data_IF_405445626892
#
_entry.id   IF_405445626892
#
_cell.length_a   1.000
_cell.length_b   1.000
_cell.length_c   1.000
_cell.angle_alpha   90.00
_cell.angle_beta   90.00
_cell.angle_gamma   90.00
#
_symmetry.space_group_name_H-M   'P 1'
#
loop_
_entity.id
_entity.type
_entity.pdbx_description
1 polymer ?
#
# COMPACT_ATOMS: atom_id res chain seq x y z
N UNK A 1 -16.18 -26.06 -25.84
CA UNK A 1 -15.60 -27.30 -25.17
C UNK A 1 -14.00 -27.58 -25.39
N UNK A 2 -13.31 -27.32 -26.37
CA UNK A 2 -12.47 -27.65 -26.56
C UNK A 2 -10.90 -26.46 -26.19
N UNK A 3 -11.50 -24.99 -25.51
CA UNK A 3 -10.83 -24.34 -25.41
C UNK A 3 -10.73 -24.56 -24.34
N UNK A 4 -11.60 -25.32 -23.31
CA UNK A 4 -11.16 -25.85 -21.58
C UNK A 4 -10.25 -26.86 -21.47
N UNK A 5 -9.95 -27.34 -22.88
CA UNK A 5 -9.43 -28.76 -22.60
C UNK A 5 -8.02 -28.81 -22.97
N UNK A 6 -7.75 -27.45 -23.96
CA UNK A 6 -6.28 -26.78 -24.25
C UNK A 6 -5.72 -26.50 -22.21
N UNK A 7 -6.62 -25.47 -21.87
CA UNK A 7 -6.19 -24.86 -20.74
C UNK A 7 -5.68 -26.17 -19.34
N UNK A 8 -6.22 -27.33 -19.71
CA UNK A 8 -5.95 -28.13 -18.63
C UNK A 8 -4.48 -28.18 -18.47
N UNK A 9 -3.68 -28.84 -19.23
CA UNK A 9 -2.31 -29.01 -18.67
C UNK A 9 -1.03 -27.92 -18.41
N UNK A 10 -2.13 -26.32 -18.76
CA UNK A 10 -1.29 -24.95 -18.08
C UNK A 10 -2.04 -25.10 -16.11
N UNK A 11 -3.52 -25.90 -15.98
CA UNK A 11 -4.05 -26.04 -14.72
C UNK A 11 -2.96 -26.96 -14.02
N UNK A 12 -3.23 -27.65 -14.75
CA UNK A 12 -2.24 -29.03 -14.08
C UNK A 12 -0.98 -28.57 -13.58
N UNK A 13 -0.18 -27.23 -14.48
CA UNK A 13 1.24 -27.11 -14.08
C UNK A 13 0.84 -25.97 -13.23
N UNK A 14 -0.17 -25.02 -13.05
CA UNK A 14 -0.53 -24.11 -12.18
C UNK A 14 -1.10 -24.61 -10.81
N UNK A 15 -0.86 -25.94 -10.75
CA UNK A 15 -2.04 -26.29 -9.14
C UNK A 15 -0.48 -27.20 -9.02
N UNK A 16 0.45 -27.17 -9.23
CA UNK A 16 1.60 -28.47 -9.10
C UNK A 16 1.01 -29.63 -8.99
N UNK A 17 0.21 -29.95 -9.78
CA UNK A 17 -0.49 -31.55 -9.45
C UNK A 17 0.06 -32.35 -10.00
N UNK A 18 0.67 -33.29 -9.40
CA UNK A 18 1.84 -34.87 -9.17
C UNK A 18 2.84 -34.20 -8.28
N UNK A 19 3.00 -33.30 -7.78
CA UNK A 19 3.99 -32.66 -6.77
C UNK A 19 3.56 -33.11 -5.76
N UNK A 20 4.91 -33.42 -4.96
CA UNK A 20 4.21 -34.20 -3.58
C UNK A 20 4.10 -33.25 -3.11
N UNK A 21 2.75 -32.69 -1.97
CA UNK A 21 2.76 -32.21 -1.11
C UNK A 21 3.76 -31.93 0.30
N UNK A 22 4.02 -30.91 0.48
CA UNK A 22 5.31 -30.67 1.94
C UNK A 22 4.73 -31.08 3.21
N UNK A 23 3.84 -31.06 3.18
CA UNK A 23 2.84 -31.36 4.27
C UNK A 23 2.94 -30.63 5.34
N UNK A 24 2.96 -29.13 4.81
CA UNK A 24 3.18 -28.23 6.04
C UNK A 24 2.02 -27.49 5.96
N UNK A 25 1.84 -27.13 7.38
CA UNK A 25 0.04 -26.44 8.05
C UNK A 25 0.95 -24.81 7.61
N UNK A 26 0.42 -23.91 6.64
CA UNK A 26 0.08 -22.62 6.52
C UNK A 26 -0.96 -21.82 6.81
N UNK A 27 -0.88 -20.86 7.81
CA UNK A 27 -2.36 -20.33 8.20
C UNK A 27 -1.91 -19.04 7.47
N UNK A 28 -2.90 -18.37 7.03
CA UNK A 28 -3.62 -17.54 5.98
C UNK A 28 -4.99 -16.66 5.88
N UNK A 29 -4.81 -15.27 5.99
CA UNK A 29 -5.71 -14.44 6.39
C UNK A 29 -6.83 -14.04 4.81
N UNK A 30 -7.79 -14.45 5.27
CA UNK A 30 -8.95 -14.71 3.71
C UNK A 30 -9.71 -13.45 4.43
N UNK A 31 -9.45 -11.78 3.50
CA UNK A 31 -10.18 -10.62 3.23
C UNK A 31 -11.07 -9.71 2.78
N UNK A 32 -12.22 -9.67 2.94
CA UNK A 32 -13.23 -9.20 2.10
C UNK A 32 -13.39 -7.75 2.56
N UNK A 33 -13.20 -6.52 1.02
CA UNK A 33 -13.75 -5.33 1.90
C UNK A 33 -15.19 -5.19 1.33
N UNK A 34 -15.67 -4.43 2.07
CA UNK A 34 -16.49 -3.66 1.87
C UNK A 34 -16.93 -2.29 1.13
N UNK A 35 -15.30 -1.27 1.39
CA UNK A 35 -15.41 -0.42 0.79
C UNK A 35 -14.20 0.03 0.53
N UNK A 36 -13.86 0.52 -1.08
CA UNK A 36 -12.40 0.54 -1.53
C UNK A 36 -11.44 1.13 -0.70
N UNK A 37 -10.51 0.50 -0.15
CA UNK A 37 -9.53 0.87 0.81
C UNK A 37 -8.61 2.10 0.56
N UNK A 38 -8.94 3.06 -0.16
CA UNK A 38 -8.86 4.22 -0.47
C UNK A 38 -7.11 4.13 -0.84
N UNK A 39 -6.43 5.79 -1.40
CA UNK A 39 -4.75 5.23 -1.73
C UNK A 39 -4.11 5.57 -0.64
N UNK A 40 -2.84 4.65 -0.36
CA UNK A 40 -1.46 4.52 0.23
C UNK A 40 -0.92 5.63 0.05
N UNK A 41 -0.08 6.41 0.73
CA UNK A 41 0.36 7.45 0.45
C UNK A 41 2.14 7.26 0.11
N UNK A 42 2.10 6.37 0.87
CA UNK A 42 3.80 5.04 0.45
C UNK A 42 3.68 4.72 -1.16
N UNK A 43 2.29 4.70 -1.99
CA UNK A 43 2.78 4.20 -3.02
C UNK A 43 2.87 5.27 -4.23
N UNK A 44 2.22 6.83 -3.50
CA UNK A 44 2.29 8.08 -4.04
C UNK A 44 3.45 8.66 -3.84
N UNK A 45 4.50 8.23 -2.97
CA UNK A 45 5.91 9.18 -2.59
C UNK A 45 7.11 8.11 -2.44
N UNK A 46 6.82 6.48 -2.73
CA UNK A 46 8.05 6.08 -2.37
C UNK A 46 7.17 4.72 -3.90
N UNK A 47 7.32 4.65 -5.19
CA UNK A 47 5.96 3.92 -6.28
C UNK A 47 7.59 2.77 -6.29
N UNK A 48 8.03 1.47 -5.92
CA UNK A 48 8.86 1.03 -6.13
C UNK A 48 8.96 -0.21 -5.05
N UNK A 49 8.22 -0.26 -4.11
CA UNK A 49 8.32 -1.28 -3.60
C UNK A 49 8.05 -2.73 -3.87
N UNK A 50 7.90 -3.30 -5.16
CA UNK A 50 7.33 -4.38 -5.96
C UNK A 50 5.42 -4.60 -6.40
N UNK A 51 5.23 -5.32 -7.33
CA UNK A 51 5.42 -5.81 -8.55
C UNK A 51 4.20 -4.85 -9.45
N UNK A 52 4.10 -3.90 -9.04
CA UNK A 52 3.21 -2.36 -10.14
C UNK A 52 4.47 -1.18 -11.09
N UNK A 53 5.90 -2.14 -11.16
CA UNK A 53 6.70 -0.58 -10.93
C UNK A 53 7.03 -0.38 -12.29
N UNK A 54 6.69 -0.75 -13.49
CA UNK A 54 6.46 -0.59 -15.03
C UNK A 54 5.81 1.15 -14.60
N UNK A 55 4.67 0.72 -13.75
CA UNK A 55 3.65 2.48 -14.30
C UNK A 55 4.55 3.70 -13.61
N UNK A 56 4.90 3.67 -12.21
CA UNK A 56 5.43 4.19 -11.83
C UNK A 56 7.10 4.58 -11.85
N UNK A 57 7.74 3.41 -12.34
CA UNK A 57 9.15 3.60 -12.52
C UNK A 57 9.03 4.69 -14.31
N UNK A 58 7.83 4.34 -15.25
CA UNK A 58 7.52 5.23 -16.18
C UNK A 58 7.30 6.64 -15.90
N UNK A 59 6.57 6.96 -14.92
CA UNK A 59 6.35 7.81 -14.02
C UNK A 59 7.45 9.21 -13.67
N UNK A 60 8.41 7.89 -13.24
CA UNK A 60 9.57 8.71 -12.51
C UNK A 60 10.52 9.52 -13.73
N UNK A 61 10.83 8.37 -14.24
CA UNK A 61 11.45 8.46 -15.88
C UNK A 61 10.76 9.77 -16.44
N UNK A 62 9.70 9.82 -16.51
CA UNK A 62 8.68 10.88 -17.65
C UNK A 62 8.84 12.27 -16.67
N UNK A 63 9.04 11.80 -15.22
CA UNK A 63 9.14 13.51 -14.09
C UNK A 63 10.71 13.73 -14.56
N UNK A 64 11.42 13.00 -14.47
CA UNK A 64 12.94 13.35 -14.81
C UNK A 64 13.07 14.02 -16.35
N UNK A 65 12.56 13.13 -17.43
CA UNK A 65 12.37 14.04 -18.74
C UNK A 65 11.47 15.62 -18.48
N UNK A 66 10.44 15.65 -18.07
CA UNK A 66 9.42 17.35 -18.26
C UNK A 66 10.30 17.87 -17.49
N UNK A 67 11.25 17.41 -16.43
CA UNK A 67 11.73 18.40 -15.62
C UNK A 67 13.31 18.79 -16.39
N UNK A 68 14.05 17.99 -17.09
CA UNK A 68 15.12 18.34 -17.66
C UNK A 68 14.49 19.13 -18.95
N UNK A 69 13.57 19.09 -19.73
CA UNK A 69 12.89 19.66 -20.73
C UNK A 69 12.50 21.42 -19.95
N UNK A 70 11.70 21.30 -19.17
CA UNK A 70 11.78 22.52 -18.48
C UNK A 70 12.95 23.35 -18.43
N UNK A 71 13.79 22.81 -18.21
CA UNK A 71 15.38 23.66 -17.76
C UNK A 71 15.64 24.08 -19.08
N UNK A 72 15.74 22.82 -19.98
CA UNK A 72 16.19 23.24 -21.46
C UNK A 72 15.24 24.58 -22.00
N UNK A 73 14.03 24.75 -22.04
CA UNK A 73 13.14 25.84 -21.94
C UNK A 73 13.15 27.07 -21.39
N UNK A 74 13.64 26.94 -19.90
CA UNK A 74 13.97 28.11 -19.58
C UNK A 74 15.75 28.57 -20.32
N UNK A 75 16.22 27.70 -20.76
CA UNK A 75 17.46 28.11 -21.24
C UNK A 75 17.42 28.90 -22.43
N UNK A 76 16.02 28.04 -23.27
CA UNK A 76 15.95 28.90 -24.56
C UNK A 76 15.39 29.95 -24.86
N UNK A 77 14.25 30.09 -23.87
CA UNK A 77 13.95 31.37 -23.25
C UNK A 77 15.06 32.52 -22.75
N UNK A 78 15.65 32.40 -21.82
CA UNK A 78 17.44 32.89 -21.75
C UNK A 78 18.04 33.59 -22.84
N UNK A 79 17.76 32.64 -23.65
CA UNK A 79 18.35 32.56 -25.03
C UNK A 79 18.08 33.42 -26.25
N UNK A 80 16.42 33.34 -26.60
CA UNK A 80 15.40 33.71 -27.32
C UNK A 80 15.44 35.62 -27.16
N UNK A 81 15.54 35.95 -25.85
CA UNK A 81 15.38 37.39 -25.22
C UNK A 81 13.54 37.54 -24.34
N UNK A 82 13.03 38.19 -24.11
CA UNK A 82 11.87 38.39 -23.29
C UNK A 82 10.56 38.53 -24.52
N UNK A 83 10.71 38.49 -25.88
CA UNK A 83 9.67 38.11 -26.89
C UNK A 83 8.81 37.79 -26.21
N UNK A 84 7.34 38.22 -26.61
CA UNK A 84 5.97 37.73 -26.32
C UNK A 84 5.95 36.36 -27.11
N UNK A 85 6.49 35.75 -28.04
CA UNK A 85 6.49 34.75 -28.47
C UNK A 85 8.00 33.35 -27.82
N UNK A 86 8.56 33.47 -27.47
CA UNK A 86 9.28 33.10 -26.33
C UNK A 86 9.10 32.46 -24.91
N UNK A 87 8.31 33.35 -24.23
CA UNK A 87 7.61 33.10 -23.15
C UNK A 87 6.13 32.75 -23.99
N UNK A 88 5.57 32.53 -24.78
CA UNK A 88 4.57 31.47 -25.18
C UNK A 88 5.05 29.89 -25.36
N UNK A 89 6.41 30.16 -25.93
CA UNK A 89 6.58 28.99 -26.24
C UNK A 89 7.20 27.70 -25.21
N UNK A 90 7.68 28.50 -23.93
CA UNK A 90 7.98 28.15 -22.61
C UNK A 90 6.93 27.86 -22.41
N UNK A 91 5.71 28.38 -21.99
CA UNK A 91 4.43 28.19 -20.93
C UNK A 91 3.89 26.93 -21.63
N UNK A 92 4.09 27.17 -22.84
CA UNK A 92 2.87 25.90 -23.68
C UNK A 92 3.98 24.80 -23.03
N UNK A 93 5.49 24.76 -23.35
CA UNK A 93 5.85 23.65 -23.44
C UNK A 93 5.56 22.97 -21.46
N UNK A 94 6.01 24.14 -20.72
CA UNK A 94 5.97 23.61 -19.62
C UNK A 94 4.29 23.06 -19.19
N UNK A 95 3.10 23.54 -19.61
CA UNK A 95 1.52 23.50 -19.15
C UNK A 95 1.54 21.98 -20.41
N UNK A 96 2.00 21.62 -21.49
CA UNK A 96 1.89 20.36 -21.96
C UNK A 96 2.72 19.51 -21.18
N UNK A 97 3.94 19.45 -20.69
CA UNK A 97 4.37 18.76 -19.64
C UNK A 97 4.01 18.45 -18.63
N UNK A 98 3.40 19.37 -17.99
CA UNK A 98 2.87 19.12 -16.63
C UNK A 98 1.29 18.64 -16.52
N UNK A 99 0.41 18.64 -17.75
CA UNK A 99 -0.62 17.90 -18.06
C UNK A 99 -0.56 16.75 -18.68
N UNK A 100 0.86 16.37 -19.36
CA UNK A 100 0.86 14.82 -19.27
C UNK A 100 1.08 14.28 -18.33
N UNK A 101 1.70 14.62 -17.45
CA UNK A 101 2.84 14.24 -15.98
C UNK A 101 1.19 14.08 -15.12
N UNK A 102 0.04 14.76 -15.28
CA UNK A 102 -0.93 15.03 -14.59
C UNK A 102 -1.91 13.50 -15.22
N UNK A 103 -2.24 13.38 -16.80
CA UNK A 103 -2.43 12.30 -17.12
C UNK A 103 -1.68 11.08 -16.77
N UNK A 104 -0.79 10.89 -17.15
CA UNK A 104 0.35 9.17 -16.82
C UNK A 104 0.18 9.18 -14.79
N UNK A 105 0.32 9.85 -13.92
CA UNK A 105 -0.72 9.85 -12.34
C UNK A 105 -1.47 9.59 -12.22
N UNK A 106 -3.27 10.04 -13.13
CA UNK A 106 -4.17 9.81 -13.28
C UNK A 106 -4.18 8.09 -13.58
N UNK A 107 -3.76 7.60 -14.40
CA UNK A 107 -3.35 6.53 -14.80
C UNK A 107 -3.48 5.11 -13.51
N UNK A 108 -2.30 6.03 -13.39
CA UNK A 108 -1.50 4.81 -12.51
C UNK A 108 -2.74 4.94 -10.80
N UNK A 109 -3.03 6.09 -10.60
CA UNK A 109 -4.27 6.03 -9.35
C UNK A 109 -5.34 5.63 -9.76
N UNK A 110 -5.72 5.11 -11.31
CA UNK A 110 -7.19 4.63 -11.32
C UNK A 110 -6.86 3.19 -11.58
N UNK A 111 -5.46 2.64 -11.57
CA UNK A 111 -5.04 0.93 -11.50
C UNK A 111 -5.10 0.34 -10.16
N UNK A 112 -4.87 1.48 -9.10
CA UNK A 112 -4.26 0.97 -7.51
C UNK A 112 -6.01 0.66 -7.00
N UNK A 113 -6.05 -0.70 -6.54
CA UNK A 113 -6.59 -1.84 -6.38
C UNK A 113 -6.94 -1.93 -4.89
N UNK A 114 -8.10 -2.53 -4.05
CA UNK A 114 -8.22 -3.30 -2.76
C UNK A 114 -7.14 -3.92 -2.40
N UNK A 115 -6.40 -4.44 -3.38
CA UNK A 115 -5.27 -5.55 -2.81
C UNK A 115 -4.20 -4.89 -2.65
N UNK A 116 -3.65 -4.12 -3.36
CA UNK A 116 -2.93 -2.93 -3.08
C UNK A 116 -2.80 -3.08 -1.83
N UNK A 117 -3.59 -1.92 -1.32
CA UNK A 117 -3.71 -1.61 0.32
C UNK A 117 -3.48 -2.83 1.04
N UNK A 118 -4.25 -3.81 0.90
CA UNK A 118 -3.82 -5.16 1.50
C UNK A 118 -2.28 -5.56 1.82
N UNK A 119 -1.47 -5.71 0.62
CA UNK A 119 -0.59 -6.28 0.29
C UNK A 119 0.54 -4.98 1.26
N UNK A 120 0.29 -3.54 1.01
CA UNK A 120 0.83 -2.73 1.72
C UNK A 120 0.98 -2.83 3.30
N UNK A 121 -0.66 -3.07 3.72
CA UNK A 121 -0.34 -3.54 5.71
C UNK A 121 0.37 -4.58 5.55
N UNK A 122 0.15 -5.87 4.93
CA UNK A 122 0.56 -6.88 4.89
C UNK A 122 2.29 -7.19 5.30
N UNK A 123 2.80 -6.00 4.00
CA UNK A 123 4.39 -5.71 4.03
C UNK A 123 4.49 -5.15 5.27
N UNK A 124 4.21 -4.15 5.64
CA UNK A 124 4.53 -3.09 6.69
C UNK A 124 4.39 -4.51 8.18
N UNK A 125 3.29 -5.60 8.20
CA UNK A 125 3.33 -6.22 9.35
C UNK A 125 4.41 -7.27 9.11
N UNK A 126 4.91 -8.09 8.56
CA UNK A 126 5.99 -8.90 8.04
C UNK A 126 7.23 -8.33 8.19
N UNK A 127 7.42 -7.19 7.94
CA UNK A 127 8.87 -6.13 8.32
C UNK A 127 8.44 -6.04 9.61
N UNK A 128 8.09 -5.28 10.28
CA UNK A 128 7.24 -5.24 11.75
C UNK A 128 7.60 -6.45 12.68
N UNK A 129 7.48 -7.41 12.03
CA UNK A 129 7.56 -8.69 13.05
C UNK A 129 9.18 -9.17 12.23
N UNK A 130 10.04 -9.00 11.09
CA UNK A 130 11.09 -9.31 10.81
C UNK A 130 12.08 -8.49 12.12
N UNK A 131 11.81 -7.51 11.83
CA UNK A 131 12.54 -6.52 13.06
C UNK A 131 12.52 -6.50 14.06
N UNK A 132 11.57 -7.14 14.69
CA UNK A 132 11.55 -7.24 15.75
C UNK A 132 11.94 -8.92 16.63
N UNK A 133 12.21 -9.46 15.76
CA UNK A 133 12.23 -11.06 15.91
C UNK A 133 11.38 -11.99 16.27
N UNK A 134 10.26 -11.85 15.51
CA UNK A 134 8.67 -12.23 15.69
C UNK A 134 8.67 -13.43 14.53
N UNK A 135 9.03 -12.99 13.20
CA UNK A 135 9.67 -14.22 12.63
C UNK A 135 10.94 -14.65 11.61
N UNK A 136 11.21 -15.75 11.30
CA UNK A 136 12.21 -16.06 10.73
C UNK A 136 12.84 -14.49 9.93
N UNK A 137 14.19 -14.15 10.11
CA UNK A 137 14.58 -13.17 9.65
C UNK A 137 14.98 -12.69 7.88
N UNK A 138 14.74 -14.18 7.38
CA UNK A 138 14.84 -14.52 5.56
C UNK A 138 13.32 -13.86 5.50
N UNK A 139 12.27 -13.69 6.09
CA UNK A 139 10.97 -13.32 5.79
C UNK A 139 10.51 -11.93 6.51
N UNK A 140 9.91 -11.07 5.25
CA UNK A 140 9.52 -10.00 5.48
C UNK A 140 8.57 -9.35 4.44
N UNK A 141 8.55 -8.48 4.28
CA UNK A 141 7.77 -7.87 3.09
C UNK A 141 7.83 -8.65 1.47
N UNK A 142 9.25 -8.92 1.35
CA UNK A 142 9.85 -9.91 0.64
C UNK A 142 8.49 -11.52 0.00
N UNK A 143 8.08 -12.13 1.23
CA UNK A 143 7.31 -12.51 1.34
C UNK A 143 5.98 -13.10 1.37
N UNK A 144 5.46 -11.99 1.16
CA UNK A 144 4.36 -11.70 1.33
C UNK A 144 3.43 -11.77 -0.06
N UNK A 145 2.25 -12.83 -0.09
CA UNK A 145 1.45 -13.01 -1.16
C UNK A 145 0.12 -12.86 -1.13
N UNK A 146 -0.28 -12.01 -2.10
CA UNK A 146 -2.05 -11.92 -1.89
C UNK A 146 -2.42 -12.19 -3.02
N UNK A 147 -3.51 -13.08 -3.01
CA UNK A 147 -4.22 -13.52 -3.78
C UNK A 147 -5.77 -13.45 -3.91
N UNK A 148 -5.98 -12.82 -4.81
CA UNK A 148 -7.67 -12.50 -5.18
C UNK A 148 -8.04 -14.04 -5.97
N UNK A 149 -9.52 -14.28 -5.06
CA UNK A 149 -10.04 -15.25 -4.71
C UNK A 149 -11.27 -15.16 -5.75
N UNK A 150 -12.18 -16.28 -6.44
CA UNK A 150 -13.40 -16.09 -7.68
C UNK A 150 -14.16 -15.33 -6.81
N UNK A 151 -14.79 -15.59 -5.73
CA UNK A 151 -16.04 -15.22 -4.22
C UNK A 151 -15.61 -13.98 -4.07
N UNK A 152 -14.65 -13.20 -4.44
CA UNK A 152 -14.43 -11.58 -3.80
C UNK A 152 -13.64 -11.22 -2.81
N UNK A 153 -13.22 -12.39 -1.97
CA UNK A 153 -12.02 -12.56 -1.03
C UNK A 153 -10.63 -12.23 -1.88
N UNK A 154 -9.51 -11.87 -0.81
CA UNK A 154 -8.50 -11.44 -0.94
C UNK A 154 -7.54 -12.42 0.10
N UNK A 155 -6.67 -13.84 -0.66
CA UNK A 155 -6.13 -14.32 0.18
C UNK A 155 -4.32 -14.17 0.63
N UNK A 156 -4.57 -13.75 1.48
CA UNK A 156 -3.11 -13.41 2.31
C UNK A 156 -1.77 -14.34 3.22
N UNK A 157 -0.81 -14.43 2.72
CA UNK A 157 -0.31 -15.28 3.24
C UNK A 157 1.64 -15.06 3.37
N UNK A 158 2.09 -15.85 4.06
CA UNK A 158 3.78 -15.91 3.90
C UNK A 158 4.03 -16.94 3.23
N UNK A 159 4.70 -16.50 1.96
CA UNK A 159 5.36 -17.29 1.07
C UNK A 159 7.05 -18.00 2.20
N UNK A 160 7.04 -19.75 2.33
CA UNK A 160 8.12 -19.85 2.91
C UNK A 160 8.33 -20.04 4.21
N UNK A 161 7.38 -19.33 5.05
CA UNK A 161 7.33 -19.67 6.02
C UNK A 161 6.63 -21.02 6.81
N UNK A 162 7.54 -20.72 8.41
CA UNK A 162 7.38 -21.81 9.13
C UNK A 162 5.88 -22.24 9.57
N UNK A 163 4.84 -22.98 10.19
CA UNK A 163 4.02 -22.98 10.61
C UNK A 163 3.49 -21.70 11.83
N UNK A 164 4.63 -21.83 12.93
CA UNK A 164 4.64 -20.80 14.03
C UNK A 164 4.85 -19.09 13.39
N UNK A 165 5.67 -18.97 11.79
CA UNK A 165 5.95 -18.06 11.13
C UNK A 165 4.70 -17.70 10.92
N UNK A 166 3.53 -18.41 9.99
CA UNK A 166 2.46 -18.41 9.19
C UNK A 166 1.15 -17.55 10.67
N UNK A 167 1.56 -18.59 11.58
CA UNK A 167 0.35 -18.29 12.76
C UNK A 167 0.34 -16.38 13.10
N UNK A 168 1.81 -16.48 13.39
CA UNK A 168 1.87 -15.35 14.11
C UNK A 168 1.95 -13.92 12.98
N UNK A 169 2.20 -14.04 12.13
CA UNK A 169 1.91 -13.40 11.07
C UNK A 169 0.77 -12.95 10.65
N UNK A 170 -0.31 -14.10 10.37
CA UNK A 170 -1.92 -14.07 10.44
C UNK A 170 -2.44 -13.48 11.45
N UNK A 171 -2.10 -13.60 12.82
CA UNK A 171 -2.63 -13.25 14.07
C UNK A 171 -2.69 -11.65 13.72
N UNK A 172 -1.44 -11.38 14.02
CA UNK A 172 -0.87 -9.89 14.17
C UNK A 172 -1.96 -9.18 12.49
N UNK A 173 -1.56 -9.64 11.73
CA UNK A 173 -2.34 -8.79 10.32
C UNK A 173 -3.49 -8.68 10.28
N UNK A 174 -3.92 -9.65 10.95
CA UNK A 174 -5.54 -9.80 11.30
C UNK A 174 -5.87 -8.88 12.64
N UNK A 175 -5.24 -8.80 13.75
CA UNK A 175 -5.43 -7.66 14.80
C UNK A 175 -5.27 -6.40 13.79
N UNK A 176 -4.83 -6.32 13.39
CA UNK A 176 -4.31 -5.22 12.62
C UNK A 176 -5.63 -4.42 11.46
N UNK A 177 -6.29 -5.59 11.07
CA UNK A 177 -7.56 -5.66 10.16
C UNK A 177 -8.51 -5.37 10.86
N UNK A 178 -8.91 -6.15 11.91
CA UNK A 178 -9.66 -5.89 12.83
C UNK A 178 -10.01 -4.61 13.12
N UNK A 179 -11.58 -4.03 13.59
CA UNK A 179 -11.93 -2.97 14.36
C UNK A 179 -11.42 -2.85 15.34
N UNK A 180 -11.12 -1.48 16.03
CA UNK A 180 -10.96 -0.78 17.37
C UNK A 180 -11.33 -1.81 18.50
N UNK A 181 -10.98 -2.72 19.16
CA UNK A 181 -11.75 -2.53 20.24
C UNK A 181 -10.74 -2.07 21.76
N UNK A 182 -10.02 -2.70 22.15
CA UNK A 182 -8.91 -2.60 23.13
C UNK A 182 -7.29 -2.19 22.78
N UNK A 183 -7.00 -1.85 21.59
CA UNK A 183 -5.54 -1.82 21.55
C UNK A 183 -4.51 -1.24 22.62
N UNK A 184 -3.52 -1.32 22.63
CA UNK A 184 -2.44 -0.58 23.52
C UNK A 184 -1.69 0.54 22.68
N UNK A 185 -1.55 0.30 21.78
CA UNK A 185 -1.37 1.58 20.99
C UNK A 185 -1.85 1.39 19.27
N UNK A 186 -2.26 2.66 18.89
CA UNK A 186 -3.46 3.03 17.80
C UNK A 186 -1.88 3.73 16.77
N UNK A 187 -2.27 3.46 15.44
CA UNK A 187 -1.02 3.96 14.42
C UNK A 187 -2.36 4.90 13.52
N UNK A 188 -1.89 5.99 12.98
CA UNK A 188 -2.77 6.99 11.96
C UNK A 188 -2.68 6.24 10.37
N UNK A 189 -3.60 6.19 9.67
CA UNK A 189 -3.36 6.04 8.11
C UNK A 189 -4.19 6.86 7.69
N UNK A 190 -3.31 7.99 6.96
CA UNK A 190 -3.79 8.82 6.14
C UNK A 190 -4.05 8.56 4.72
N UNK A 191 -5.79 8.15 4.55
CA UNK A 191 -6.45 7.83 3.40
C UNK A 191 -6.69 9.45 2.71
N UNK A 192 -6.19 9.56 1.05
CA UNK A 192 -6.56 10.13 0.05
C UNK A 192 -7.73 9.65 -0.46
N UNK A 193 -8.91 10.63 -0.88
CA UNK A 193 -10.00 9.86 -2.04
C UNK A 193 -9.55 9.71 -3.31
N UNK A 194 -9.67 8.90 -4.33
CA UNK A 194 -9.00 9.04 -5.27
C UNK A 194 -9.73 10.18 -6.46
N UNK A 195 -8.71 10.24 -6.72
CA UNK A 195 -9.00 11.99 -7.92
C UNK A 195 -10.37 11.58 -8.94
N UNK A 196 -11.34 12.17 -9.02
CA UNK A 196 -12.82 12.19 -9.82
C UNK A 196 -12.13 12.55 -11.20
N UNK A 197 -11.07 14.12 -11.35
CA UNK A 197 -10.91 14.13 -12.39
C UNK A 197 -9.20 14.62 -12.47
N UNK A 198 -8.62 15.17 -13.96
CA UNK A 198 -7.51 15.48 -13.97
C UNK A 198 -6.95 16.76 -13.01
N UNK A 199 -8.43 17.84 -13.13
CA UNK A 199 -7.86 18.53 -12.07
C UNK A 199 -7.64 18.75 -10.78
N UNK A 200 -8.01 17.51 -9.95
CA UNK A 200 -8.07 17.29 -8.59
C UNK A 200 -6.84 16.33 -8.30
N UNK A 201 -5.98 15.56 -9.51
CA UNK A 201 -5.25 14.38 -9.78
C UNK A 201 -4.10 15.48 -9.71
N UNK A 202 -4.33 16.60 -10.33
CA UNK A 202 -3.07 17.92 -10.26
C UNK A 202 -3.11 18.55 -8.61
N UNK A 203 -4.21 18.59 -8.03
CA UNK A 203 -4.49 19.12 -6.77
C UNK A 203 -3.69 18.49 -5.87
N UNK A 204 -4.02 17.07 -5.91
CA UNK A 204 -3.39 16.12 -5.17
C UNK A 204 -1.90 15.89 -5.45
N UNK A 205 -1.48 16.12 -6.51
CA UNK A 205 0.03 16.21 -6.25
C UNK A 205 0.72 16.93 -5.80
N UNK A 206 -0.02 18.65 -6.16
CA UNK A 206 0.44 19.67 -5.44
C UNK A 206 0.36 19.97 -3.57
N UNK A 207 -0.93 19.22 -2.97
CA UNK A 207 -0.80 18.87 -1.66
C UNK A 207 0.19 17.95 -1.22
N UNK A 208 0.38 16.79 -2.20
CA UNK A 208 1.28 15.34 -1.46
C UNK A 208 2.54 16.29 -1.02
N UNK A 209 3.22 17.17 -2.33
CA UNK A 209 4.70 18.16 -2.06
C UNK A 209 4.85 19.03 -1.21
N UNK A 210 3.48 19.89 -0.69
CA UNK A 210 3.55 20.83 0.06
C UNK A 210 3.70 20.87 1.82
N UNK A 211 2.06 19.65 1.99
CA UNK A 211 2.01 19.29 2.49
C UNK A 211 2.48 18.60 4.18
N UNK A 212 2.92 17.41 3.59
CA UNK A 212 3.71 16.34 3.94
C UNK A 212 2.89 15.44 5.00
N UNK A 213 1.77 15.56 5.07
CA UNK A 213 1.01 15.23 6.53
C UNK A 213 -0.82 15.20 6.07
N UNK A 214 -1.47 15.60 5.40
CA UNK A 214 -3.18 15.48 5.26
C UNK A 214 -3.75 14.72 4.08
N UNK A 215 -3.95 13.74 4.69
CA UNK A 215 -4.78 12.73 3.56
C UNK A 215 -6.26 13.49 4.16
N UNK A 216 -7.31 13.53 3.54
CA UNK A 216 -8.51 14.11 4.22
C UNK A 216 -9.89 13.48 5.07
N UNK A 217 -8.84 11.79 5.39
CA UNK A 217 -9.68 11.11 6.12
C UNK A 217 -8.54 10.48 7.21
N UNK A 218 -8.16 10.43 8.34
CA UNK A 218 -7.27 9.29 9.20
C UNK A 218 -8.24 8.74 9.53
N UNK A 219 -7.70 7.23 9.47
CA UNK A 219 -8.16 5.87 9.70
C UNK A 219 -6.88 5.16 11.29
N UNK A 220 -7.47 5.32 11.73
CA UNK A 220 -6.35 4.55 13.15
C UNK A 220 -6.72 2.81 12.82
N UNK A 221 -5.69 2.26 13.22
CA UNK A 221 -5.66 1.06 13.07
C UNK A 221 -4.75 0.16 14.80
N UNK A 222 -4.76 -0.65 15.14
CA UNK A 222 -4.51 -1.47 15.86
C UNK A 222 -2.42 -1.98 15.72
N UNK A 223 -1.93 -1.38 16.56
CA UNK A 223 -0.74 -2.14 16.88
C UNK A 223 -1.09 -3.46 17.01
N UNK A 224 -0.40 -4.60 16.77
CA UNK A 224 -0.42 -5.62 16.63
C UNK A 224 -0.06 -6.20 18.14
N UNK A 225 -0.68 -7.08 19.21
CA UNK A 225 0.02 -7.43 20.93
C UNK A 225 1.08 -7.70 20.54
N UNK A 226 2.03 -8.41 20.11
CA UNK A 226 3.40 -9.00 19.80
C UNK A 226 4.32 -7.56 19.38
N UNK A 227 3.29 -6.51 18.69
CA UNK A 227 4.43 -5.47 18.34
C UNK A 227 4.09 -4.49 19.46
N UNK A 228 3.11 -4.46 20.12
CA UNK A 228 2.41 -3.37 21.02
C UNK A 228 3.13 -3.63 22.66
N UNK A 229 4.24 -4.65 22.46
CA UNK A 229 4.53 -5.58 23.60
C UNK A 229 5.41 -4.22 24.52
N UNK A 230 6.17 -3.93 23.80
CA UNK A 230 6.37 -2.39 24.06
C UNK A 230 6.87 -1.47 23.29
N UNK A 231 6.80 -0.07 23.71
CA UNK A 231 7.42 1.14 22.68
C UNK A 231 8.60 1.05 21.71
N UNK A 232 9.91 0.06 21.74
CA UNK A 232 10.43 -0.34 20.89
C UNK A 232 9.91 -1.16 19.99
N UNK A 233 9.25 -1.87 20.39
CA UNK A 233 8.76 -2.84 19.13
C UNK A 233 7.51 -2.12 18.17
N UNK A 234 7.15 -1.23 18.99
CA UNK A 234 5.81 -0.59 18.37
C UNK A 234 6.65 0.78 17.44
N UNK A 235 7.46 1.32 18.14
CA UNK A 235 8.28 2.21 16.76
C UNK A 235 9.30 1.50 15.60
N UNK A 236 9.51 0.18 16.11
CA UNK A 236 9.96 -0.71 15.30
C UNK A 236 8.51 -1.05 13.58
N UNK A 237 7.48 -1.53 14.20
CA UNK A 237 6.22 -1.59 13.68
C UNK A 237 6.38 0.31 12.63
N UNK A 238 6.09 1.45 13.42
CA UNK A 238 6.07 2.31 12.98
C UNK A 238 6.99 2.69 12.04
N UNK A 239 7.82 2.62 11.82
CA UNK A 239 9.07 2.30 10.44
C UNK A 239 8.66 1.90 9.82
N UNK A 240 8.22 0.77 9.75
CA UNK A 240 7.48 -0.43 8.94
C UNK A 240 6.71 0.21 8.34
N UNK A 241 5.25 0.49 9.08
CA UNK A 241 4.64 1.38 8.49
C UNK A 241 4.45 2.52 7.89
N UNK A 242 5.43 3.23 8.27
CA UNK A 242 5.50 4.15 7.79
C UNK A 242 6.12 4.53 5.75
N UNK A 243 6.85 3.00 6.04
CA UNK A 243 7.55 2.73 4.77
C UNK A 243 6.46 2.01 3.97
N UNK A 244 5.98 1.50 4.22
CA UNK A 244 4.87 0.97 3.49
C UNK A 244 3.31 1.19 3.31
N UNK A 245 2.57 1.95 4.28
CA UNK A 245 1.34 2.21 4.41
C UNK A 245 1.01 3.87 4.24
N UNK A 246 1.82 4.59 5.36
CA UNK A 246 1.42 6.11 5.38
C UNK A 246 2.31 6.09 6.73
N UNK A 247 3.08 7.77 6.48
CA UNK A 247 3.65 8.07 7.68
C UNK A 247 2.35 8.70 8.84
N UNK A 248 3.03 8.38 10.37
CA UNK A 248 2.44 8.15 11.45
C UNK A 248 3.08 8.15 12.34
N UNK A 249 2.71 8.33 13.99
CA UNK A 249 3.63 7.67 14.91
C UNK A 249 2.90 6.93 15.79
N UNK A 250 2.70 5.57 16.17
CA UNK A 250 1.83 5.11 17.59
C UNK A 250 2.13 5.80 18.59
N UNK A 251 0.50 6.30 18.77
CA UNK A 251 -0.34 6.35 20.17
C UNK A 251 -0.10 6.03 21.20
N UNK A 252 -0.22 5.88 22.30
CA UNK A 252 -0.42 5.42 23.39
C UNK A 252 -1.43 5.25 23.96
N UNK A 253 -2.38 4.16 24.25
CA UNK A 253 -3.91 4.30 24.24
C UNK A 253 -4.09 5.18 25.64
N UNK A 254 -3.37 5.59 26.55
CA UNK A 254 -3.71 6.14 28.12
C UNK A 254 -2.89 7.62 27.49
N UNK A 255 -3.10 7.97 26.41
CA UNK A 255 -3.03 9.15 26.12
C UNK A 255 -4.41 9.90 25.95
N UNK A 256 -4.53 10.99 26.26
CA UNK A 256 -6.29 11.28 26.17
C UNK A 256 -6.81 11.70 24.60
N UNK A 257 -5.67 11.58 23.52
CA UNK A 257 -5.92 11.40 22.24
C UNK A 257 -6.64 10.37 22.12
N UNK A 258 -5.73 9.46 22.25
CA UNK A 258 -5.92 8.03 21.90
C UNK A 258 -7.28 7.53 22.49
N UNK A 259 -7.11 7.51 23.46
CA UNK A 259 -8.54 7.13 24.41
C UNK A 259 -9.88 7.91 23.53
N UNK A 260 -9.90 8.93 23.32
CA UNK A 260 -11.13 9.85 22.97
C UNK A 260 -11.43 9.22 21.26
N UNK A 261 -10.06 8.86 20.74
CA UNK A 261 -10.69 8.19 19.46
C UNK A 261 -10.68 6.74 19.13
N UNK A 262 -10.25 6.27 20.10
CA UNK A 262 -10.79 4.98 20.05
C UNK A 262 -12.30 5.06 21.00
N UNK A 263 -12.61 5.75 21.59
CA UNK A 263 -13.96 5.77 21.82
C UNK A 263 -14.72 6.23 20.96
N UNK A 264 -14.75 7.20 20.09
CA UNK A 264 -15.39 7.71 18.80
C UNK A 264 -14.89 6.27 17.94
N UNK A 265 -14.60 5.78 17.47
CA UNK A 265 -14.07 4.87 16.58
C UNK A 265 -14.10 3.01 17.23
N UNK A 266 -15.17 2.86 18.23
CA UNK A 266 -15.48 1.68 19.22
C UNK A 266 -16.47 1.51 18.01
N UNK A 267 -16.39 -0.20 17.52
CA UNK A 267 -17.43 -0.83 16.79
C UNK A 267 -17.52 -0.08 15.34
N UNK A 268 -16.47 1.31 14.46
CA UNK A 268 -16.59 1.61 13.64
C UNK A 268 -15.77 0.36 12.65
N UNK A 269 -15.79 -0.01 11.71
CA UNK A 269 -14.79 -0.75 11.00
C UNK A 269 -14.53 0.11 10.21
N UNK A 270 -13.21 0.43 9.97
CA UNK A 270 -12.41 1.48 8.80
C UNK A 270 -12.71 0.57 7.70
N UNK A 271 -12.58 -0.74 7.37
CA UNK A 271 -12.71 -0.82 5.82
C UNK A 271 -14.25 -1.77 5.96
N UNK A 272 -14.77 -1.75 7.01
CA UNK A 272 -16.00 -2.76 6.43
C UNK A 272 -15.22 -4.25 5.95
N UNK A 273 -14.60 -4.41 6.41
CA UNK A 273 -14.01 -5.90 6.46
C UNK A 273 -14.29 -7.06 6.99
N UNK A 274 -14.71 -8.07 6.27
CA UNK A 274 -14.84 -9.37 6.47
C UNK A 274 -13.40 -10.12 7.05
N UNK A 275 -12.78 -10.44 7.95
CA UNK A 275 -11.63 -11.24 7.85
C UNK A 275 -11.81 -12.69 8.41
N UNK A 276 -11.40 -13.76 7.66
CA UNK A 276 -11.37 -15.12 7.84
C UNK A 276 -10.11 -15.80 8.60
N UNK A 277 -9.98 -15.96 9.47
CA UNK A 277 -8.24 -17.18 9.38
C UNK A 277 -8.50 -18.49 9.07
N UNK A 278 -7.65 -19.04 7.98
CA UNK A 278 -7.77 -20.47 7.57
C UNK A 278 -6.42 -21.24 7.50
N UNK A 279 -6.59 -22.77 7.96
CA UNK A 279 -5.47 -23.37 7.86
C UNK A 279 -5.27 -24.18 6.41
N UNK A 280 -3.87 -23.74 5.65
CA UNK A 280 -3.92 -24.27 4.08
C UNK A 280 -2.43 -25.77 4.45
N UNK A 281 -3.04 -26.86 4.01
CA UNK A 281 -2.04 -28.36 3.53
C UNK A 281 -1.48 -27.39 2.45
N UNK A 282 0.29 -27.42 2.32
CA UNK A 282 0.84 -27.37 1.25
C UNK A 282 1.69 -28.40 1.01
#
# INVERSE_FOLDING_TARGET
MLRRAEERAAAHARWNIGEPYEGRETHTVRVRFGRTPGLSRSRLLTPGARPGAGAVGRFRRRLGQVLAGSAAAGIIVAAAGPDLAGLAAGIVATAGGGAWLVRDLHEVVRQLGPSDALEDIAAAVAEGLRDTGGIAPELGAESVRVVAQADGYYRCYLAGASEADSRRFTEALDEVLAPLASPRYIIPRYIADPPGSMLDTALLALRLRRTGRRGRAVVYHAVPSYLAANRQRADRFARAWNRYVSTGEPIYWKDPQASAIIATQRGADPFDVTTQMRVLWR
#
